data_IF_677664879889
#
_entry.id   IF_677664879889
#
_cell.length_a   1.000
_cell.length_b   1.000
_cell.length_c   1.000
_cell.angle_alpha   90.00
_cell.angle_beta   90.00
_cell.angle_gamma   90.00
#
_symmetry.space_group_name_H-M   'P 1'
#
loop_
_entity.id
_entity.type
_entity.pdbx_description
1 polymer ?
#
# COMPACT_ATOMS: atom_id res chain seq x y z
N UNK A 1 -14.29 -16.67 3.97
CA UNK A 1 -12.71 -16.09 4.42
C UNK A 1 -13.19 -14.83 4.94
N UNK A 2 -13.27 -14.24 6.39
CA UNK A 2 -13.28 -12.83 7.05
C UNK A 2 -12.24 -12.38 7.13
N UNK A 3 -12.07 -10.82 7.84
CA UNK A 3 -11.00 -9.86 8.12
C UNK A 3 -11.50 -9.03 9.43
N UNK A 4 -10.96 -8.61 10.03
CA UNK A 4 -11.64 -7.57 10.93
C UNK A 4 -10.04 -7.02 11.41
N UNK A 5 -9.21 -5.07 12.00
CA UNK A 5 -8.41 -4.81 12.06
C UNK A 5 -8.59 -3.41 12.45
N UNK A 6 -7.06 -3.47 13.33
CA UNK A 6 -7.38 -1.82 13.86
C UNK A 6 -5.70 -1.41 13.79
N UNK A 7 -6.12 0.19 13.76
CA UNK A 7 -4.61 0.79 13.46
C UNK A 7 -4.61 2.20 12.87
N UNK A 8 -4.43 3.41 13.48
CA UNK A 8 -4.72 4.38 12.53
C UNK A 8 -3.09 5.29 13.02
N UNK A 9 -2.81 5.25 13.66
CA UNK A 9 -0.79 5.85 14.56
C UNK A 9 -0.29 4.84 14.83
N UNK A 10 1.01 5.14 14.24
CA UNK A 10 2.37 4.35 14.64
C UNK A 10 2.15 2.78 13.64
N UNK A 11 2.08 3.24 12.45
CA UNK A 11 1.72 2.08 11.50
C UNK A 11 2.64 2.24 10.31
N UNK A 12 3.71 1.64 10.44
CA UNK A 12 4.77 1.27 9.37
C UNK A 12 4.98 0.02 9.01
N UNK A 13 4.64 -1.05 9.13
CA UNK A 13 4.53 -2.62 9.72
C UNK A 13 5.41 -2.78 9.37
N UNK A 14 6.50 -3.79 9.62
CA UNK A 14 7.84 -4.59 9.40
C UNK A 14 7.16 -5.59 10.75
N UNK A 15 6.13 -6.48 10.97
CA UNK A 15 5.41 -7.12 11.68
C UNK A 15 5.70 -6.73 13.08
N UNK A 16 5.49 -5.68 13.11
CA UNK A 16 5.35 -4.80 14.67
C UNK A 16 4.27 -4.33 14.92
N UNK A 17 1.88 -2.73 15.23
CA UNK A 17 0.66 -2.60 16.47
C UNK A 17 -0.73 -2.05 15.63
N UNK A 18 -0.32 -2.69 14.62
CA UNK A 18 -1.99 -2.99 14.05
C UNK A 18 -2.25 -4.20 14.73
N UNK A 19 -3.41 -4.45 14.49
CA UNK A 19 -4.21 -5.61 14.93
C UNK A 19 -4.84 -6.12 13.94
N UNK A 20 -3.99 -7.31 13.28
CA UNK A 20 -5.48 -7.46 12.63
C UNK A 20 -5.41 -9.33 12.17
N UNK A 21 -7.31 -9.80 12.42
CA UNK A 21 -7.55 -10.87 12.66
C UNK A 21 -8.22 -11.78 11.15
N UNK A 22 -8.12 -12.76 10.94
CA UNK A 22 -8.35 -13.30 9.56
C UNK A 22 -9.14 -14.48 10.33
N UNK A 23 -10.36 -15.18 9.97
CA UNK A 23 -10.98 -16.44 9.71
C UNK A 23 -11.32 -17.07 8.50
N UNK A 24 -11.41 -18.22 8.75
CA UNK A 24 -11.95 -18.89 7.94
C UNK A 24 -12.49 -19.93 7.66
N UNK A 25 -13.52 -20.62 7.50
CA UNK A 25 -13.97 -22.12 7.48
C UNK A 25 -13.06 -23.38 6.61
N UNK A 26 -12.35 -23.04 5.74
CA UNK A 26 -11.32 -23.73 4.84
C UNK A 26 -10.27 -24.57 5.78
N UNK A 27 -10.50 -26.23 5.55
CA UNK A 27 -9.97 -26.78 6.36
C UNK A 27 -8.39 -26.89 5.65
N UNK A 28 -7.51 -26.18 6.35
CA UNK A 28 -5.88 -25.97 5.97
C UNK A 28 -4.91 -27.01 7.02
N UNK A 29 -3.92 -27.14 6.40
CA UNK A 29 -2.80 -27.53 7.68
C UNK A 29 -2.11 -26.62 8.36
N UNK A 30 -1.88 -26.38 9.98
CA UNK A 30 -1.11 -25.24 10.57
C UNK A 30 0.16 -24.58 9.20
N UNK A 31 0.65 -25.64 9.18
CA UNK A 31 2.39 -25.58 8.56
C UNK A 31 2.10 -24.68 7.35
N UNK A 32 0.49 -25.11 6.46
CA UNK A 32 0.17 -23.96 5.16
C UNK A 32 -0.35 -22.96 5.28
N UNK A 33 -0.98 -22.78 6.31
CA UNK A 33 -1.75 -21.64 7.29
C UNK A 33 -0.98 -20.29 6.95
N UNK A 34 0.27 -20.71 8.26
CA UNK A 34 1.77 -20.21 8.41
C UNK A 34 2.33 -19.73 7.24
N UNK A 35 2.44 -20.33 6.20
CA UNK A 35 3.44 -20.47 4.81
C UNK A 35 2.24 -19.41 4.10
N UNK A 36 0.97 -19.44 4.17
CA UNK A 36 -0.01 -18.74 3.32
C UNK A 36 0.21 -16.97 4.07
N UNK A 37 0.24 -16.78 5.23
CA UNK A 37 0.72 -15.64 5.77
C UNK A 37 1.77 -15.00 5.46
N UNK A 38 3.18 -15.92 5.38
CA UNK A 38 4.16 -15.25 5.41
C UNK A 38 4.64 -15.28 3.94
N UNK A 39 3.74 -15.20 3.13
CA UNK A 39 3.60 -14.99 1.41
C UNK A 39 3.02 -14.24 1.17
N UNK A 40 1.87 -13.45 1.88
CA UNK A 40 0.85 -12.61 1.66
C UNK A 40 1.72 -11.39 2.42
N UNK A 41 2.20 -11.33 3.23
CA UNK A 41 2.49 -10.29 4.27
C UNK A 41 3.52 -9.24 3.57
N UNK A 42 4.49 -9.39 2.92
CA UNK A 42 6.25 -8.77 2.47
C UNK A 42 5.35 -8.00 1.17
N UNK A 43 3.95 -8.27 0.77
CA UNK A 43 3.50 -7.86 -0.10
C UNK A 43 2.34 -6.84 -0.56
N UNK A 44 1.82 -7.10 1.04
CA UNK A 44 0.69 -6.17 1.98
C UNK A 44 1.26 -5.35 3.07
N UNK A 45 0.95 -6.13 3.88
CA UNK A 45 1.04 -5.08 5.34
C UNK A 45 2.36 -4.59 5.58
N UNK A 46 3.76 -4.87 4.60
CA UNK A 46 4.84 -4.52 4.37
C UNK A 46 4.80 -3.26 3.82
N UNK A 47 3.93 -3.23 3.04
CA UNK A 47 3.98 -2.22 1.99
C UNK A 47 2.71 -1.14 2.27
N UNK A 48 2.60 -0.68 3.62
CA UNK A 48 1.31 0.14 4.22
C UNK A 48 2.31 1.42 5.04
N UNK A 49 1.94 2.08 5.04
CA UNK A 49 2.14 2.99 6.30
C UNK A 49 1.68 4.62 6.56
N UNK A 50 1.16 4.74 7.37
CA UNK A 50 0.65 5.98 7.91
C UNK A 50 1.46 7.16 8.12
N UNK A 51 2.89 6.70 9.20
CA UNK A 51 3.56 7.91 9.92
C UNK A 51 5.15 7.22 10.13
N UNK A 52 5.46 6.11 9.16
CA UNK A 52 6.59 5.21 9.04
C UNK A 52 7.20 5.17 10.37
N UNK A 53 6.52 5.02 11.38
CA UNK A 53 6.94 4.61 12.63
C UNK A 53 6.64 3.14 12.93
N UNK A 54 7.18 2.23 12.94
CA UNK A 54 7.27 0.89 13.49
C UNK A 54 7.05 0.87 14.80
N UNK A 55 5.65 0.14 14.90
CA UNK A 55 5.41 -0.68 16.70
C UNK A 55 6.21 -2.11 16.98
N UNK A 56 6.31 -1.74 18.15
CA UNK A 56 6.68 -3.13 18.79
C UNK A 56 5.75 -4.03 19.23
N UNK A 57 4.09 -4.25 18.73
CA UNK A 57 2.90 -5.02 19.00
C UNK A 57 2.06 -5.31 17.79
N UNK A 58 2.82 -4.80 16.51
CA UNK A 58 1.86 -5.62 15.06
C UNK A 58 1.20 -6.71 15.36
N UNK A 59 0.39 -7.14 14.91
CA UNK A 59 -0.14 -8.97 15.33
C UNK A 59 -1.34 -9.19 14.07
N UNK A 60 -0.71 -9.86 13.35
CA UNK A 60 -1.43 -10.87 12.40
C UNK A 60 -1.70 -12.18 12.45
N UNK A 61 -2.87 -12.26 12.62
CA UNK A 61 -3.33 -13.91 13.03
C UNK A 61 -4.41 -14.69 12.20
N UNK A 62 -4.09 -15.59 11.67
CA UNK A 62 -5.16 -16.16 10.80
C UNK A 62 -5.55 -17.60 11.69
N UNK A 63 -6.90 -17.88 11.37
CA UNK A 63 -8.09 -18.99 12.62
C UNK A 63 -8.41 -19.70 11.06
N UNK A 64 -8.64 -21.05 11.60
CA UNK A 64 -8.73 -21.75 10.07
C UNK A 64 -9.97 -23.10 11.20
N UNK A 65 -11.42 -22.75 10.51
CA UNK A 65 -12.06 -23.85 11.93
C UNK A 65 -11.84 -25.60 11.03
N UNK A 66 -11.53 -26.02 9.74
CA UNK A 66 -12.15 -26.58 8.87
C UNK A 66 -13.69 -27.34 8.64
N UNK A 67 -14.28 -25.77 8.91
CA UNK A 67 -16.18 -26.36 9.23
C UNK A 67 -16.91 -26.37 7.60
N UNK A 68 -15.50 -25.63 6.07
CA UNK A 68 -16.12 -26.19 5.14
C UNK A 68 -16.45 -27.03 4.26
N UNK A 69 -15.49 -28.59 4.80
CA UNK A 69 -16.27 -29.76 4.67
C UNK A 69 -14.73 -29.85 3.41
N UNK A 70 -14.37 -29.01 3.09
CA UNK A 70 -13.17 -29.29 2.10
C UNK A 70 -11.90 -30.08 2.24
N UNK A 71 -11.67 -31.26 1.45
CA UNK A 71 -10.22 -31.87 1.99
C UNK A 71 -9.25 -31.13 2.70
N UNK A 72 -8.87 -31.48 3.30
CA UNK A 72 -7.76 -30.61 4.16
C UNK A 72 -6.62 -30.29 3.09
N UNK A 73 -6.05 -29.11 2.89
CA UNK A 73 -5.22 -28.81 2.26
C UNK A 73 -4.11 -28.75 3.03
N UNK A 74 -2.88 -29.42 2.60
CA UNK A 74 -1.79 -29.77 3.45
C UNK A 74 -0.63 -29.89 2.65
N UNK A 75 -0.61 -29.71 0.72
CA UNK A 75 0.11 -29.55 0.08
C UNK A 75 -0.04 -28.37 -0.84
N UNK A 76 0.75 -27.49 -1.40
CA UNK A 76 0.77 -26.38 -2.56
C UNK A 76 0.40 -26.77 -3.56
N UNK A 77 -1.23 -27.30 -3.83
CA UNK A 77 -1.32 -27.59 -5.02
C UNK A 77 -2.45 -26.49 -4.98
N UNK A 78 -3.06 -26.35 -6.18
CA UNK A 78 -4.33 -25.16 -7.39
C UNK A 78 -4.94 -25.26 -5.85
N UNK A 79 -5.56 -25.60 -5.40
CA UNK A 79 -6.52 -24.93 -3.90
C UNK A 79 -5.20 -24.03 -2.85
N UNK A 80 -4.29 -24.74 -2.44
CA UNK A 80 -3.26 -23.93 -1.50
C UNK A 80 -3.58 -22.20 -2.56
N UNK A 81 -2.88 -22.09 -4.08
CA UNK A 81 -2.94 -21.21 -4.58
C UNK A 81 -4.20 -20.47 -4.92
N UNK A 82 -5.50 -20.91 -4.82
CA UNK A 82 -6.27 -20.11 -4.75
C UNK A 82 -6.32 -19.74 -3.42
N UNK A 83 -6.43 -20.48 -2.04
CA UNK A 83 -6.66 -19.81 -0.88
C UNK A 83 -5.19 -18.79 -0.76
N UNK A 84 -4.47 -18.67 -0.45
CA UNK A 84 -2.97 -17.50 -1.14
C UNK A 84 -3.92 -16.55 -1.52
N UNK A 85 -4.30 -16.41 -2.72
CA UNK A 85 -4.45 -15.73 -3.60
C UNK A 85 -6.08 -14.96 -3.10
N UNK A 86 -6.72 -15.64 -2.59
CA UNK A 86 -7.94 -15.08 -1.98
C UNK A 86 -7.17 -14.19 -0.29
N UNK A 87 -6.62 -15.03 0.49
CA UNK A 87 -6.13 -14.27 1.31
C UNK A 87 -5.46 -13.23 1.09
N UNK A 88 -4.52 -12.70 -0.38
CA UNK A 88 -3.72 -11.56 -0.42
C UNK A 88 -5.09 -10.41 -0.82
N UNK A 89 -6.15 -10.69 -1.82
CA UNK A 89 -7.10 -9.83 -1.79
C UNK A 89 -7.70 -9.18 -0.71
N UNK A 90 -8.13 -10.24 0.34
CA UNK A 90 -8.64 -9.56 1.38
C UNK A 90 -7.24 -8.67 2.74
N UNK A 91 -6.19 -9.22 2.11
CA UNK A 91 -4.99 -7.99 2.95
C UNK A 91 -5.13 -7.45 2.19
N UNK A 92 -5.01 -7.17 1.03
CA UNK A 92 -4.63 -5.59 -0.38
C UNK A 92 -6.03 -4.58 0.49
N UNK A 93 -7.26 -5.28 0.84
CA UNK A 93 -8.33 -4.34 0.96
C UNK A 93 -8.03 -3.64 2.45
N UNK A 94 -7.80 -4.48 3.48
CA UNK A 94 -7.47 -4.46 4.91
C UNK A 94 -6.36 -3.28 4.81
N UNK A 95 -5.31 -3.20 3.86
CA UNK A 95 -4.29 -2.23 3.99
C UNK A 95 -4.77 -1.07 2.94
N UNK A 96 -5.84 -1.16 2.76
CA UNK A 96 -6.27 0.38 2.36
C UNK A 96 -7.30 0.84 3.37
N UNK A 97 -7.62 0.27 3.82
CA UNK A 97 -8.62 0.14 4.76
C UNK A 97 -8.03 1.35 5.89
N UNK A 98 -7.19 0.53 6.51
CA UNK A 98 -6.38 1.17 7.39
C UNK A 98 -4.83 2.28 7.35
N UNK A 99 -4.84 2.11 5.89
CA UNK A 99 -4.16 3.73 4.93
C UNK A 99 -4.62 4.67 5.38
N UNK A 100 -5.94 4.23 4.89
CA UNK A 100 -7.30 5.14 5.06
C UNK A 100 -7.82 5.97 6.31
N UNK A 101 -7.65 5.12 6.99
CA UNK A 101 -8.14 5.30 8.57
C UNK A 101 -7.21 6.01 9.14
N UNK A 102 -5.90 5.83 8.64
CA UNK A 102 -4.50 6.99 9.87
C UNK A 102 -5.29 8.26 10.19
N UNK A 103 -4.79 8.68 11.36
CA UNK A 103 -4.92 9.54 12.41
C UNK A 103 -5.21 10.75 11.26
N UNK A 104 -5.96 11.64 11.48
CA UNK A 104 -6.43 12.74 10.54
C UNK A 104 -6.27 12.74 9.16
N UNK A 105 -5.83 11.33 8.38
CA UNK A 105 -6.46 11.68 7.17
C UNK A 105 -7.03 12.28 6.74
N UNK A 106 -7.68 12.64 5.49
CA UNK A 106 -8.17 12.66 4.44
C UNK A 106 -8.33 12.24 3.21
N UNK A 107 -6.78 11.26 2.92
CA UNK A 107 -6.77 10.55 1.45
C UNK A 107 -6.22 9.15 1.84
N UNK A 108 -6.60 8.01 0.74
CA UNK A 108 -5.83 6.89 1.07
C UNK A 108 -5.16 7.43 -0.51
N UNK A 109 -3.97 6.94 -0.48
CA UNK A 109 -2.74 7.27 -1.42
C UNK A 109 -2.58 5.79 -1.71
N UNK A 110 -2.83 5.25 -2.78
CA UNK A 110 -2.49 4.02 -3.52
C UNK A 110 -1.22 4.58 -4.42
N UNK A 111 -0.04 3.66 -4.37
CA UNK A 111 1.17 3.65 -5.31
C UNK A 111 0.68 2.51 -5.66
N UNK A 112 0.78 2.37 -6.87
CA UNK A 112 0.80 1.16 -8.13
C UNK A 112 2.22 1.16 -9.02
N UNK A 113 3.06 0.43 -8.46
CA UNK A 113 4.58 0.29 -9.55
C UNK A 113 4.34 -0.71 -10.73
N UNK A 114 4.24 -0.21 -12.02
CA UNK A 114 4.92 -1.16 -13.01
C UNK A 114 6.05 -1.23 -13.87
N UNK A 115 5.87 -2.16 -14.61
CA UNK A 115 7.71 -2.66 -15.42
C UNK A 115 9.30 -2.36 -14.59
N UNK A 116 8.62 -2.43 -13.42
CA UNK A 116 10.19 -2.48 -12.66
C UNK A 116 10.99 -3.49 -12.94
N UNK A 117 12.46 -3.34 -12.67
CA UNK A 117 13.60 -4.44 -13.07
C UNK A 117 13.22 -5.54 -12.40
N UNK A 118 12.86 -5.48 -11.05
CA UNK A 118 12.20 -6.51 -10.29
C UNK A 118 11.74 -6.65 -8.98
N UNK A 119 10.80 -7.54 -8.60
CA UNK A 119 9.98 -7.28 -7.33
C UNK A 119 10.94 -6.59 -5.87
N UNK A 120 11.70 -7.02 -5.72
CA UNK A 120 12.16 -5.59 -4.43
C UNK A 120 12.46 -4.19 -4.73
N UNK A 121 12.78 -3.87 -6.27
CA UNK A 121 12.53 -2.38 -6.92
C UNK A 121 11.44 -2.32 -7.07
N UNK A 122 9.87 -2.39 -7.48
CA UNK A 122 8.97 -2.48 -7.50
C UNK A 122 8.43 -2.18 -5.83
N UNK A 123 8.55 -2.95 -4.87
CA UNK A 123 7.86 -2.91 -3.47
C UNK A 123 8.95 -1.33 -3.08
N UNK A 124 9.81 -1.42 -3.32
CA UNK A 124 10.35 -0.12 -2.55
C UNK A 124 10.02 1.04 -2.83
N UNK A 125 10.15 1.27 -4.29
CA UNK A 125 9.48 2.41 -4.89
C UNK A 125 8.42 3.08 -4.56
N UNK A 126 7.84 2.16 -4.63
CA UNK A 126 6.00 2.22 -4.52
C UNK A 126 5.71 2.87 -2.74
N UNK A 127 6.72 1.94 -1.96
CA UNK A 127 6.55 2.56 -0.36
C UNK A 127 6.63 3.54 -0.47
N UNK A 128 7.98 3.92 -1.00
CA UNK A 128 9.09 5.14 -0.66
C UNK A 128 8.00 6.66 -1.13
N UNK A 129 7.21 6.20 -2.10
CA UNK A 129 5.85 7.06 -2.44
C UNK A 129 5.13 7.66 -1.64
N UNK A 130 4.58 6.72 -1.21
CA UNK A 130 3.22 6.48 -0.21
C UNK A 130 4.18 6.95 1.05
N UNK A 131 5.03 7.08 1.55
CA UNK A 131 5.94 7.23 3.07
C UNK A 131 6.81 8.88 2.40
N UNK A 132 6.58 9.38 1.36
CA UNK A 132 7.34 10.60 1.34
C UNK A 132 6.39 11.50 2.11
N UNK A 133 6.39 12.29 2.90
CA UNK A 133 6.12 13.42 3.55
C UNK A 133 5.67 14.63 3.09
N UNK A 134 6.67 15.29 2.07
CA UNK A 134 6.29 16.21 0.95
C UNK A 134 5.39 16.13 0.22
N UNK A 135 5.09 14.16 -0.53
CA UNK A 135 3.80 14.31 -1.71
C UNK A 135 2.58 13.60 -0.75
N UNK A 136 3.06 13.45 0.64
CA UNK A 136 1.55 13.55 0.98
C UNK A 136 1.15 14.78 1.56
N UNK A 137 2.06 15.75 1.63
CA UNK A 137 1.42 16.99 2.23
C UNK A 137 0.89 17.59 0.55
N UNK A 138 1.42 17.08 -0.49
CA UNK A 138 1.11 17.45 -1.14
C UNK A 138 -0.51 17.07 -1.68
N UNK A 139 -0.74 16.12 -1.72
CA UNK A 139 -1.49 15.22 -2.15
C UNK A 139 -3.02 15.94 -0.91
N UNK A 140 -2.96 16.48 0.18
CA UNK A 140 -3.42 17.38 1.38
C UNK A 140 -3.98 18.41 0.49
N UNK A 141 -2.45 19.33 0.08
CA UNK A 141 -2.84 20.50 -0.33
C UNK A 141 -3.63 20.85 -1.76
N UNK A 142 -4.02 19.28 -2.54
CA UNK A 142 -4.77 18.91 -3.95
C UNK A 142 -3.45 19.34 -4.81
N UNK A 143 -1.82 19.33 -4.84
CA UNK A 143 -0.95 19.62 -5.46
C UNK A 143 -0.43 18.96 -6.22
N UNK A 144 -1.07 18.64 -7.88
CA UNK A 144 -0.19 17.22 -8.90
C UNK A 144 1.46 17.23 -8.42
N UNK A 145 1.95 17.31 -7.73
CA UNK A 145 3.82 17.38 -7.68
C UNK A 145 4.32 16.66 -7.97
N UNK A 146 4.43 15.70 -9.46
CA UNK A 146 4.95 15.02 -9.82
C UNK A 146 6.72 14.65 -10.06
N UNK A 147 7.26 16.17 -9.14
CA UNK A 147 8.43 16.06 -9.01
C UNK A 147 8.84 15.76 -7.20
N UNK A 148 7.45 15.96 -6.26
CA UNK A 148 8.02 15.22 -5.10
C UNK A 148 7.71 13.83 -5.44
N UNK A 149 7.19 13.34 -6.05
CA UNK A 149 7.04 11.55 -6.16
C UNK A 149 8.14 11.04 -7.52
N UNK A 150 8.56 12.11 -7.83
CA UNK A 150 10.43 11.69 -8.30
C UNK A 150 10.92 12.36 -7.48
N UNK A 151 11.20 12.93 -6.86
CA UNK A 151 11.82 13.02 -5.65
C UNK A 151 11.97 11.14 -4.94
N UNK A 152 10.59 11.18 -4.06
CA UNK A 152 10.83 10.25 -3.85
C UNK A 152 11.02 8.68 -4.52
N UNK A 153 11.12 8.67 -5.87
CA UNK A 153 11.65 7.21 -6.68
C UNK A 153 13.49 7.63 -6.19
N UNK A 154 13.38 8.79 -6.66
CA UNK A 154 15.38 8.87 -6.52
C UNK A 154 15.55 8.50 -5.53
N UNK A 155 15.51 8.82 -4.20
CA UNK A 155 16.03 8.54 -2.79
C UNK A 155 15.58 6.77 -2.56
N UNK A 156 15.30 6.29 -3.35
CA UNK A 156 14.62 4.87 -2.97
C UNK A 156 16.38 3.76 -3.29
N UNK A 157 16.18 3.21 -1.99
CA UNK A 157 17.59 2.28 -1.85
C UNK A 157 17.65 1.76 -3.46
N UNK A 158 18.40 1.22 -4.40
CA UNK A 158 18.63 0.08 -5.35
C UNK A 158 19.40 0.96 -6.26
N UNK A 159 19.79 0.29 -7.29
CA UNK A 159 20.41 0.70 -8.67
C UNK A 159 19.41 0.05 -9.74
N UNK A 160 18.89 1.56 -10.11
CA UNK A 160 17.89 1.58 -11.15
C UNK A 160 17.98 2.81 -11.82
N UNK A 161 17.45 2.69 -13.37
CA UNK A 161 17.29 3.85 -13.81
C UNK A 161 15.53 4.65 -13.48
N UNK A 162 15.74 5.91 -13.74
CA UNK A 162 14.98 6.77 -13.68
C UNK A 162 14.49 7.14 -15.06
N UNK A 163 14.97 7.09 -16.19
CA UNK A 163 14.64 7.90 -17.17
C UNK A 163 13.96 7.52 -17.83
N UNK A 164 13.06 6.15 -17.63
CA UNK A 164 11.86 6.19 -18.56
C UNK A 164 10.31 6.03 -17.49
N UNK A 165 10.79 6.70 -16.53
CA UNK A 165 10.15 6.75 -15.33
C UNK A 165 8.45 7.73 -15.84
N UNK A 166 7.39 7.35 -15.98
CA UNK A 166 5.78 7.98 -16.55
C UNK A 166 5.24 7.87 -15.34
N UNK A 167 4.61 8.95 -14.80
CA UNK A 167 3.65 8.92 -13.73
C UNK A 167 2.44 9.56 -14.00
N UNK A 168 1.55 8.68 -13.61
CA UNK A 168 -0.32 9.10 -13.73
C UNK A 168 -0.89 9.68 -12.30
N UNK A 169 -2.05 10.43 -11.80
CA UNK A 169 -2.39 10.36 -10.95
C UNK A 169 -3.98 10.35 -11.19
N UNK A 170 -4.76 9.29 -10.75
CA UNK A 170 -6.37 8.65 -11.22
C UNK A 170 -6.98 8.64 -9.65
N UNK A 171 -8.10 8.68 -9.79
CA UNK A 171 -9.12 8.45 -8.51
C UNK A 171 -10.48 8.39 -9.07
N UNK A 172 -11.80 8.25 -9.14
CA UNK A 172 -12.94 8.37 -9.37
C UNK A 172 -13.59 9.36 -10.16
N UNK A 173 -11.85 10.21 -10.10
CA UNK A 173 -13.44 12.08 -10.93
C UNK A 173 -12.45 12.01 -12.04
N UNK A 174 -11.48 10.84 -12.64
CA UNK A 174 -10.63 10.82 -13.60
C UNK A 174 -9.00 10.34 -13.59
N UNK A 175 -7.85 10.82 -14.61
CA UNK A 175 -6.51 10.38 -14.55
C UNK A 175 -6.01 11.58 -15.59
N UNK A 176 -4.72 11.96 -14.85
CA UNK A 176 -4.10 12.72 -15.33
C UNK A 176 -2.52 12.34 -15.40
N UNK A 177 -1.74 12.58 -16.69
CA UNK A 177 -0.60 12.17 -16.94
C UNK A 177 0.40 13.23 -16.35
N UNK A 178 1.07 13.21 -15.78
CA UNK A 178 1.60 14.58 -15.09
C UNK A 178 3.44 14.06 -15.32
N UNK A 179 3.89 13.32 -15.35
CA UNK A 179 5.46 13.27 -15.39
C UNK A 179 5.78 11.95 -16.97
N UNK A 180 6.57 12.45 -17.71
CA UNK A 180 6.52 11.64 -19.14
C UNK A 180 8.08 11.43 -18.77
N UNK A 181 8.99 10.30 -18.87
CA UNK A 181 10.33 9.75 -19.12
C UNK A 181 11.28 10.75 -18.16
N UNK A 182 10.79 10.66 -16.59
CA UNK A 182 11.37 11.53 -15.26
C UNK A 182 10.88 13.43 -15.98
N UNK A 183 10.14 13.88 -16.63
CA UNK A 183 10.40 15.02 -17.29
C UNK A 183 8.76 15.54 -17.40
N UNK A 184 8.50 16.65 -16.94
CA UNK A 184 7.19 17.48 -17.16
C UNK A 184 6.64 16.89 -18.33
N UNK A 185 5.30 16.83 -18.05
CA UNK A 185 4.40 16.09 -18.94
C UNK A 185 2.91 17.29 -18.80
N UNK A 186 2.77 18.34 -19.83
CA UNK A 186 1.57 19.00 -19.99
C UNK A 186 0.21 18.55 -19.57
N UNK A 187 -0.64 19.04 -18.55
CA UNK A 187 -1.49 18.61 -17.88
C UNK A 187 -2.42 20.00 -17.01
N UNK A 188 -4.07 19.21 -17.20
CA UNK A 188 -4.67 20.64 -16.73
C UNK A 188 -4.98 20.70 -15.23
N UNK A 189 -3.91 21.73 -14.82
CA UNK A 189 -4.33 21.55 -13.43
C UNK A 189 -5.38 21.56 -12.72
N UNK A 190 -6.88 22.26 -13.34
CA UNK A 190 -8.04 22.14 -12.87
C UNK A 190 -8.34 20.88 -12.64
N UNK A 191 -8.12 19.98 -13.73
CA UNK A 191 -8.30 18.65 -14.24
C UNK A 191 -7.37 17.89 -12.58
N UNK A 192 -6.38 18.60 -12.76
CA UNK A 192 -5.74 17.65 -11.28
C UNK A 192 -5.88 17.52 -10.11
N UNK A 193 -6.74 18.94 -9.44
CA UNK A 193 -7.60 19.39 -8.16
C UNK A 193 -8.40 18.79 -8.35
N UNK A 194 -9.20 18.28 -9.03
CA UNK A 194 -10.41 17.39 -9.32
C UNK A 194 -9.76 15.86 -8.96
N UNK A 195 -9.10 15.04 -9.63
CA UNK A 195 -8.42 14.14 -9.23
C UNK A 195 -8.14 14.10 -7.74
N UNK A 196 -7.38 14.93 -7.40
CA UNK A 196 -7.01 15.13 -5.90
C UNK A 196 -7.78 15.00 -4.96
N UNK A 197 -9.07 15.83 -5.11
CA UNK A 197 -10.16 16.21 -4.09
C UNK A 197 -11.14 14.61 -4.06
N UNK A 198 -10.54 14.05 -4.83
CA UNK A 198 -11.54 12.47 -4.21
C UNK A 198 -10.69 11.64 -2.63
N UNK A 199 -11.50 10.81 -2.36
CA UNK A 199 -10.80 10.29 -1.31
C UNK A 199 -9.80 8.83 -1.47
N UNK A 200 -9.53 8.30 -2.68
CA UNK A 200 -9.02 7.66 -3.13
C UNK A 200 -8.39 8.15 -4.21
N UNK A 201 -6.90 8.26 -3.98
CA UNK A 201 -6.03 8.74 -5.02
C UNK A 201 -5.23 7.55 -5.36
N UNK A 202 -4.92 7.42 -6.55
CA UNK A 202 -4.10 6.03 -6.96
C UNK A 202 -2.82 6.74 -8.07
N UNK A 203 -1.63 6.28 -7.52
CA UNK A 203 -0.47 6.98 -8.31
C UNK A 203 -0.05 6.25 -8.94
N UNK A 204 -0.08 6.31 -10.12
CA UNK A 204 0.76 5.10 -10.92
C UNK A 204 1.92 5.53 -11.48
N UNK A 205 3.03 4.42 -11.23
CA UNK A 205 4.31 4.50 -11.85
C UNK A 205 4.84 3.66 -12.56
N UNK A 206 5.10 3.87 -13.89
CA UNK A 206 5.69 3.01 -14.64
C UNK A 206 6.98 3.17 -15.08
N UNK A 207 7.65 2.47 -14.56
CA UNK A 207 9.51 2.55 -14.93
C UNK A 207 9.96 2.32 -15.44
N UNK A 208 9.39 1.38 -16.90
CA UNK A 208 9.52 0.71 -18.30
C UNK A 208 11.20 0.25 -18.27
N UNK A 209 11.16 -0.76 -17.22
CA UNK A 209 12.76 -1.38 -17.44
C UNK A 209 12.67 -2.86 -16.74
N UNK A 210 11.36 -3.42 -16.92
CA UNK A 210 11.26 -4.73 -16.63
C UNK A 210 9.49 -5.19 -16.38
N UNK A 211 9.71 -6.33 -15.55
CA UNK A 211 8.25 -7.08 -15.64
C UNK A 211 7.56 -7.29 -14.49
N UNK A 212 8.23 -6.70 -13.59
CA UNK A 212 7.91 -6.29 -11.85
C UNK A 212 6.71 -5.75 -11.63
N UNK A 213 5.83 -5.69 -10.65
CA UNK A 213 4.75 -4.83 -9.89
C UNK A 213 4.86 -4.88 -8.81
N UNK A 214 4.35 -3.97 -8.00
CA UNK A 214 4.14 -4.39 -6.80
C UNK A 214 3.09 -2.69 -6.24
N UNK A 215 2.11 -2.86 -5.16
CA UNK A 215 1.48 -1.84 -4.47
C UNK A 215 1.98 -1.34 -3.27
N UNK A 216 1.35 -0.15 -3.07
CA UNK A 216 1.85 -0.03 -1.33
C UNK A 216 0.38 0.91 -1.33
N UNK A 217 0.58 1.22 0.50
CA UNK A 217 -0.56 1.65 0.31
C UNK A 217 0.06 2.75 1.82
N UNK A 218 -1.04 4.24 1.62
CA UNK A 218 -0.59 5.29 2.73
C UNK A 218 -1.63 6.26 2.75
N UNK A 219 -1.45 7.75 3.54
CA UNK A 219 -2.69 9.03 3.86
C UNK A 219 -1.58 9.45 3.06
N UNK A 220 -2.61 10.96 3.26
CA UNK A 220 -2.23 12.51 3.04
C UNK A 220 -1.16 12.73 4.61
N UNK A 221 -0.80 13.66 4.61
CA UNK A 221 -0.01 14.48 5.79
C UNK A 221 -0.92 16.02 6.25
N UNK A 222 -1.83 15.54 7.39
CA UNK A 222 -2.54 16.95 7.45
C UNK A 222 -2.26 17.34 8.62
N UNK A 223 -3.01 18.49 9.07
CA UNK A 223 -2.60 19.58 10.36
C UNK A 223 -2.95 18.38 11.73
N UNK A 224 -4.10 17.98 11.53
CA UNK A 224 -5.05 17.20 12.06
C UNK A 224 -3.79 15.86 12.93
N UNK A 225 -3.33 15.22 11.71
CA UNK A 225 -1.91 14.56 12.13
C UNK A 225 -1.17 15.20 13.19
N UNK A 226 -0.87 16.32 12.67
CA UNK A 226 0.07 16.98 14.27
C UNK A 226 -0.66 17.21 15.62
N UNK A 227 -1.98 18.00 15.24
CA UNK A 227 -3.00 18.15 16.37
C UNK A 227 -3.10 17.08 17.41
N UNK A 228 -3.58 15.93 16.92
CA UNK A 228 -3.51 14.65 17.27
C UNK A 228 -2.91 14.31 18.31
N UNK A 229 -1.23 13.79 17.53
CA UNK A 229 0.11 13.20 18.21
C UNK A 229 0.53 14.46 19.15
N UNK A 230 0.36 15.75 19.00
CA UNK A 230 0.68 17.13 19.83
C UNK A 230 -0.30 17.14 21.65
N UNK A 231 -1.59 16.33 21.08
CA UNK A 231 -2.37 16.90 22.14
C UNK A 231 -2.06 15.19 23.07
N UNK A 232 -1.88 14.04 22.64
CA UNK A 232 -2.10 12.73 23.15
C UNK A 232 -0.17 13.25 24.25
N UNK A 233 -0.93 12.22 25.20
CA UNK A 233 0.01 11.99 26.38
C UNK A 233 0.08 10.91 26.78
N UNK A 234 1.11 10.10 26.68
CA UNK A 234 0.75 8.69 27.39
C UNK A 234 1.46 9.06 28.85
#
# INVERSE_FOLDING_TARGET
MGAIGKGSGMIAPNMATMLAFYTTDAAVSPILLEKALKTVVPGTYNQMSVDLDTSTNDTLIIMASGLAGNPEICEENADYHAFVAALTAIAEHMCAEHAGDGEGATHLITCEVTHAPDLKTARAVSRSVVCSNLFKAAVFGRDANWGRILCAIGYTPGDFSIDKVCVWLSSKAGEVYVCENAAYHPYSEDEAAKVLAEHDVLVKVDMGTGDASAKAWGCDLTYDYVKINGDYRT
#
